data_IF_743535524438
#
_entry.id   IF_743535524438
#
_cell.length_a   1.000
_cell.length_b   1.000
_cell.length_c   1.000
_cell.angle_alpha   90.00
_cell.angle_beta   90.00
_cell.angle_gamma   90.00
#
_symmetry.space_group_name_H-M   'P 1'
#
loop_
_entity.id
_entity.type
_entity.pdbx_description
1 polymer ?
#
# COMPACT_ATOMS: atom_id res chain seq x y z
N UNK A 1 6.62 -13.90 -3.10
CA UNK A 1 8.05 -14.81 -3.73
C UNK A 1 9.03 -13.78 -3.05
N UNK A 2 9.68 -14.54 -1.71
CA UNK A 2 11.11 -14.26 -1.46
C UNK A 2 10.71 -14.78 0.09
N UNK A 3 11.06 -15.71 0.87
CA UNK A 3 12.22 -17.03 0.67
C UNK A 3 13.45 -15.93 1.75
N UNK A 4 13.14 -16.50 2.81
CA UNK A 4 14.28 -16.98 3.32
C UNK A 4 13.99 -17.66 5.27
N UNK A 5 14.24 -18.27 5.88
CA UNK A 5 13.92 -18.60 7.69
C UNK A 5 15.79 -18.70 7.96
N UNK A 6 14.92 -18.42 9.20
CA UNK A 6 16.12 -18.51 10.31
C UNK A 6 15.64 -19.55 11.89
N UNK A 7 15.96 -20.68 11.83
CA UNK A 7 15.87 -22.08 12.59
C UNK A 7 15.99 -21.47 14.23
N UNK A 8 15.78 -22.29 14.93
CA UNK A 8 16.23 -23.11 16.38
C UNK A 8 14.60 -23.10 17.44
N UNK A 9 14.16 -23.66 18.00
CA UNK A 9 15.62 -25.23 18.69
C UNK A 9 14.01 -26.29 19.07
N UNK A 10 14.41 -27.22 18.92
CA UNK A 10 14.34 -28.84 19.78
C UNK A 10 13.34 -29.15 20.05
N UNK A 11 12.48 -30.27 19.19
CA UNK A 11 11.92 -31.55 20.15
C UNK A 11 12.68 -32.66 20.81
N UNK A 12 12.40 -32.59 21.86
CA UNK A 12 12.69 -34.40 22.37
C UNK A 12 11.02 -34.25 23.40
N UNK A 13 10.03 -35.63 22.41
CA UNK A 13 9.11 -36.24 22.94
C UNK A 13 9.10 -37.65 22.28
N UNK A 14 10.29 -38.66 23.34
CA UNK A 14 10.34 -39.97 23.17
C UNK A 14 9.25 -40.36 24.14
N UNK A 15 8.22 -41.05 23.30
CA UNK A 15 7.01 -41.86 23.87
C UNK A 15 7.23 -42.98 24.62
N UNK A 16 6.73 -43.23 25.88
CA UNK A 16 7.10 -44.47 26.84
C UNK A 16 6.77 -45.71 25.84
N UNK A 17 6.90 -46.72 26.10
CA UNK A 17 6.88 -47.84 25.47
C UNK A 17 6.99 -49.03 26.76
N UNK A 18 6.64 -49.66 27.40
CA UNK A 18 6.81 -50.63 28.29
C UNK A 18 5.98 -51.65 28.60
N UNK A 19 6.42 -53.51 27.64
CA UNK A 19 5.33 -54.43 27.52
C UNK A 19 6.59 -55.42 28.34
N UNK A 20 5.83 -55.92 29.25
CA UNK A 20 6.53 -56.90 30.35
C UNK A 20 7.47 -58.25 29.41
N UNK A 21 8.28 -58.62 30.30
CA UNK A 21 7.38 -60.37 30.76
C UNK A 21 7.43 -60.98 32.11
N UNK A 22 6.83 -62.00 32.14
CA UNK A 22 6.71 -62.66 33.49
C UNK A 22 7.24 -63.38 34.25
N UNK A 23 7.28 -64.18 35.22
CA UNK A 23 7.34 -65.08 36.13
C UNK A 23 8.17 -65.49 37.21
N UNK A 24 7.34 -66.09 38.31
CA UNK A 24 7.34 -66.02 39.79
C UNK A 24 8.35 -66.83 40.10
N UNK A 25 9.31 -66.82 41.65
CA UNK A 25 9.20 -67.00 42.60
C UNK A 25 9.67 -66.49 43.26
N UNK A 26 9.24 -66.77 44.68
CA UNK A 26 9.86 -66.76 46.00
C UNK A 26 10.74 -66.20 47.01
N UNK A 27 10.12 -65.52 47.87
CA UNK A 27 10.79 -65.59 49.31
C UNK A 27 11.49 -64.01 49.63
N UNK A 28 10.56 -63.90 51.11
CA UNK A 28 11.07 -62.92 52.00
C UNK A 28 10.72 -61.72 52.58
N UNK A 29 9.87 -61.39 53.34
CA UNK A 29 9.41 -60.42 55.02
C UNK A 29 10.71 -59.96 54.66
N UNK A 30 10.60 -58.35 54.59
CA UNK A 30 11.78 -57.30 55.21
C UNK A 30 11.99 -56.25 54.29
N UNK A 31 10.95 -55.00 54.23
CA UNK A 31 11.02 -54.35 53.05
C UNK A 31 10.25 -52.88 53.08
N UNK A 32 9.88 -52.70 54.43
CA UNK A 32 9.01 -51.24 54.74
C UNK A 32 9.59 -49.69 55.21
N UNK A 33 11.02 -49.87 55.06
CA UNK A 33 11.62 -48.62 56.05
C UNK A 33 12.88 -48.53 54.57
N UNK A 34 13.00 -49.22 53.75
CA UNK A 34 14.16 -48.72 52.57
C UNK A 34 13.04 -47.66 51.22
N UNK A 35 11.85 -48.11 51.19
CA UNK A 35 11.15 -47.79 50.06
C UNK A 35 10.22 -46.04 50.53
N UNK A 36 10.11 -46.01 51.76
CA UNK A 36 9.52 -44.96 52.55
C UNK A 36 10.73 -44.02 52.19
N UNK A 37 11.91 -44.43 52.29
CA UNK A 37 13.27 -42.86 52.32
C UNK A 37 13.50 -42.72 50.88
N UNK A 38 13.32 -44.03 49.79
CA UNK A 38 13.47 -43.91 48.29
C UNK A 38 12.64 -42.84 47.96
N UNK A 39 11.44 -42.76 48.39
CA UNK A 39 9.95 -41.98 47.94
C UNK A 39 10.27 -40.31 48.61
N UNK A 40 10.82 -40.32 49.56
CA UNK A 40 10.88 -38.96 50.44
C UNK A 40 12.15 -38.45 49.67
N UNK A 41 12.96 -39.01 49.57
CA UNK A 41 13.92 -38.66 48.29
C UNK A 41 13.87 -38.21 46.75
N UNK A 42 12.89 -38.68 46.13
CA UNK A 42 12.42 -38.68 45.25
C UNK A 42 11.48 -37.34 45.19
N UNK A 43 10.58 -37.40 46.27
CA UNK A 43 9.53 -36.13 45.96
C UNK A 43 10.53 -34.92 46.56
N UNK A 44 11.28 -35.01 47.36
CA UNK A 44 12.58 -33.89 47.45
C UNK A 44 12.83 -33.71 46.39
N UNK A 45 13.86 -34.12 45.66
CA UNK A 45 14.12 -33.78 43.93
C UNK A 45 13.25 -33.34 43.55
N UNK A 46 11.90 -33.85 43.09
CA UNK A 46 10.92 -33.48 42.63
C UNK A 46 10.59 -31.69 42.93
N UNK A 47 10.11 -31.75 44.35
CA UNK A 47 9.71 -30.70 44.61
C UNK A 47 10.88 -29.30 44.75
N UNK A 48 12.70 -29.96 44.68
CA UNK A 48 13.56 -29.02 43.89
C UNK A 48 13.36 -28.32 42.64
N UNK A 49 12.61 -29.42 41.51
CA UNK A 49 12.71 -29.57 40.51
C UNK A 49 11.38 -27.76 39.76
N UNK A 50 10.13 -28.51 40.95
CA UNK A 50 8.94 -27.62 40.72
C UNK A 50 9.92 -26.06 41.41
N UNK A 51 10.35 -26.00 42.50
CA UNK A 51 11.00 -24.69 42.74
C UNK A 51 11.88 -23.85 41.47
N UNK A 52 12.46 -24.34 40.86
CA UNK A 52 13.13 -24.08 40.16
C UNK A 52 12.72 -23.77 38.77
N UNK A 53 11.31 -24.59 38.55
CA UNK A 53 10.54 -24.12 37.04
C UNK A 53 9.35 -23.08 37.69
N UNK A 54 9.06 -23.13 38.87
CA UNK A 54 8.16 -21.77 39.47
C UNK A 54 9.40 -20.10 39.50
N UNK A 55 10.48 -20.41 39.30
CA UNK A 55 11.32 -19.03 39.48
C UNK A 55 11.40 -18.91 37.62
N UNK A 56 11.52 -20.02 37.06
CA UNK A 56 11.61 -19.55 35.59
C UNK A 56 10.22 -18.97 35.13
N UNK A 57 8.85 -19.55 35.66
CA UNK A 57 7.76 -18.93 34.46
C UNK A 57 7.79 -17.65 35.50
N UNK A 58 8.24 -17.20 36.79
CA UNK A 58 8.07 -16.07 37.03
C UNK A 58 8.82 -15.21 36.46
N UNK A 59 10.14 -15.30 36.31
CA UNK A 59 10.71 -14.34 35.11
C UNK A 59 10.30 -14.28 33.87
N UNK A 60 9.55 -15.40 33.61
CA UNK A 60 9.05 -15.32 31.98
C UNK A 60 8.13 -13.82 31.75
N UNK A 61 7.47 -14.19 33.07
CA UNK A 61 5.77 -13.23 33.69
C UNK A 61 6.35 -11.88 33.50
N UNK A 62 7.83 -11.70 34.33
CA UNK A 62 8.09 -9.87 34.34
C UNK A 62 8.92 -9.53 33.08
N UNK A 63 9.29 -10.51 32.17
CA UNK A 63 9.27 -10.16 30.97
C UNK A 63 8.20 -9.80 29.74
N UNK A 64 7.52 -10.58 30.35
CA UNK A 64 6.33 -10.55 29.83
C UNK A 64 5.08 -9.48 29.96
N UNK A 65 5.37 -8.81 30.80
CA UNK A 65 4.68 -7.85 31.86
C UNK A 65 5.72 -6.13 31.18
N UNK A 66 6.86 -6.83 31.05
CA UNK A 66 7.73 -5.81 30.44
C UNK A 66 6.88 -5.00 28.68
N UNK A 67 7.25 -5.98 28.03
CA UNK A 67 6.83 -6.16 26.55
C UNK A 67 5.50 -5.31 26.44
N UNK A 68 4.39 -6.09 27.40
CA UNK A 68 2.71 -5.66 27.09
C UNK A 68 2.94 -3.94 27.96
N UNK A 69 3.93 -3.68 28.45
CA UNK A 69 4.12 -2.20 29.06
C UNK A 69 4.55 -1.62 27.62
N UNK A 70 5.71 -2.24 27.19
CA UNK A 70 5.69 -1.31 25.87
C UNK A 70 5.20 -1.32 24.50
N UNK A 71 4.52 -2.12 24.39
CA UNK A 71 3.04 -2.19 23.61
C UNK A 71 1.91 -1.05 24.09
N UNK A 72 1.50 -1.14 25.32
CA UNK A 72 0.76 0.21 25.73
C UNK A 72 1.44 1.66 25.80
N UNK A 73 2.86 1.83 25.82
CA UNK A 73 3.17 2.81 25.44
C UNK A 73 3.19 3.11 23.91
N UNK A 74 3.44 2.17 22.91
CA UNK A 74 3.19 2.41 21.57
C UNK A 74 1.72 2.71 20.80
N UNK A 75 0.83 1.92 21.33
CA UNK A 75 -0.50 1.97 21.10
C UNK A 75 -1.05 4.07 22.00
N UNK A 76 -0.40 3.85 23.32
CA UNK A 76 -0.69 5.54 23.52
C UNK A 76 0.03 6.68 22.46
N UNK A 77 0.96 6.39 21.68
CA UNK A 77 1.75 7.00 20.85
C UNK A 77 0.93 7.32 19.19
N UNK A 78 0.61 5.87 18.95
CA UNK A 78 -0.54 6.13 17.62
C UNK A 78 -1.62 6.96 17.75
N UNK A 79 -2.36 6.21 19.28
CA UNK A 79 -3.62 7.18 19.71
C UNK A 79 -2.95 8.72 19.49
N UNK A 80 -2.13 9.10 20.09
CA UNK A 80 -1.99 10.45 19.91
C UNK A 80 -1.39 10.87 18.64
N UNK A 81 -0.89 10.60 18.12
CA UNK A 81 -0.35 10.63 16.40
C UNK A 81 -2.04 10.77 15.75
N UNK A 82 -2.48 9.64 15.61
CA UNK A 82 -3.94 9.65 15.10
C UNK A 82 -4.66 10.78 15.60
N UNK A 83 -4.87 11.25 17.15
CA UNK A 83 -5.65 12.18 17.37
C UNK A 83 -4.62 13.77 17.34
N UNK A 84 -3.80 13.93 16.77
CA UNK A 84 -3.16 14.93 16.41
C UNK A 84 -3.33 14.83 14.68
N UNK A 85 -3.17 13.88 14.07
CA UNK A 85 -3.59 14.05 12.32
C UNK A 85 -5.75 14.74 12.64
N UNK A 86 -5.78 13.62 13.33
CA UNK A 86 -7.35 14.12 13.16
C UNK A 86 -7.83 15.83 13.96
N UNK A 87 -7.08 16.16 14.71
CA UNK A 87 -7.29 17.95 14.95
C UNK A 87 -6.36 18.65 14.31
N UNK A 88 -5.33 18.38 13.68
CA UNK A 88 -4.88 19.44 12.73
C UNK A 88 -6.22 19.44 11.69
N UNK A 89 -7.17 20.25 11.96
CA UNK A 89 -8.16 20.38 11.16
C UNK A 89 -7.96 20.68 9.82
N UNK A 90 -8.03 19.33 9.31
CA UNK A 90 -7.62 19.42 7.66
C UNK A 90 -8.87 19.64 6.66
N UNK A 91 -9.66 21.09 7.51
CA UNK A 91 -10.58 22.14 6.59
C UNK A 91 -10.64 22.77 5.17
N UNK A 92 -9.45 22.44 4.45
CA UNK A 92 -8.38 23.07 3.55
C UNK A 92 -8.75 21.79 2.46
N UNK A 93 -8.76 20.16 2.75
CA UNK A 93 -9.21 19.40 1.55
C UNK A 93 -9.65 18.21 2.71
N UNK A 94 -11.43 17.99 1.83
CA UNK A 94 -12.03 17.10 2.43
C UNK A 94 -12.60 16.59 0.96
N UNK A 95 -12.83 14.88 1.11
CA UNK A 95 -13.81 14.41 0.54
C UNK A 95 -15.99 14.52 0.96
N UNK A 96 -16.44 15.32 0.30
CA UNK A 96 -17.74 15.40 1.03
C UNK A 96 -18.36 14.56 -0.43
N UNK A 97 -19.08 13.38 -0.02
CA UNK A 97 -19.90 12.34 -0.91
C UNK A 97 -18.85 12.43 -2.00
N UNK A 98 -19.37 12.60 -3.60
CA UNK A 98 -18.68 12.56 -4.61
C UNK A 98 -17.64 13.86 -5.13
N UNK A 99 -17.69 14.85 -3.99
CA UNK A 99 -16.94 15.75 -4.07
C UNK A 99 -15.54 16.11 -3.83
N UNK A 100 -14.94 16.16 -4.82
CA UNK A 100 -13.40 16.67 -3.79
C UNK A 100 -13.05 18.47 -3.35
N UNK A 101 -13.10 18.81 -2.29
CA UNK A 101 -13.09 20.22 -1.48
C UNK A 101 -11.98 20.27 -1.29
N UNK A 102 -11.71 21.42 -2.24
CA UNK A 102 -10.36 22.38 -1.81
C UNK A 102 -10.81 23.95 -1.22
N UNK A 103 -10.07 24.10 0.48
CA UNK A 103 -10.45 25.30 0.41
C UNK A 103 -9.51 26.22 0.91
N UNK A 104 -9.75 27.72 0.40
CA UNK A 104 -8.89 28.40 0.05
C UNK A 104 -7.49 27.81 -0.46
N UNK A 105 -7.79 27.11 -1.26
CA UNK A 105 -6.32 26.68 -2.21
C UNK A 105 -6.71 26.98 -3.40
N UNK A 106 -5.40 26.68 -4.18
CA UNK A 106 -5.26 26.30 -5.71
C UNK A 106 -4.72 25.16 -5.69
N UNK A 107 -5.64 24.30 -7.22
CA UNK A 107 -4.96 23.29 -7.51
C UNK A 107 -4.04 23.07 -8.52
N UNK A 108 -2.54 22.98 -8.54
CA UNK A 108 -1.54 22.88 -9.25
C UNK A 108 -1.17 21.43 -9.71
N UNK A 109 -1.40 21.48 -10.87
CA UNK A 109 -0.80 20.13 -11.89
C UNK A 109 0.52 20.39 -12.82
N UNK A 110 1.81 19.58 -12.22
CA UNK A 110 2.92 19.75 -12.63
C UNK A 110 3.75 18.33 -13.38
N UNK A 111 4.05 18.51 -14.28
CA UNK A 111 4.58 17.70 -14.33
C UNK A 111 5.90 17.66 -16.20
N UNK A 112 7.06 17.38 -15.61
CA UNK A 112 7.89 17.07 -16.95
C UNK A 112 7.68 17.20 -18.24
N UNK A 113 8.43 17.74 -18.94
CA UNK A 113 7.90 18.21 -20.14
C UNK A 113 8.30 17.38 -21.00
N UNK A 114 9.36 16.20 -20.59
CA UNK A 114 9.52 15.11 -21.93
C UNK A 114 9.10 13.81 -21.65
N UNK A 115 7.97 13.75 -20.67
CA UNK A 115 7.26 12.23 -20.60
C UNK A 115 5.29 12.69 -21.22
N UNK A 116 5.63 12.15 -22.48
CA UNK A 116 3.89 12.18 -22.86
C UNK A 116 3.05 11.28 -21.65
N UNK A 117 1.97 11.80 -22.07
CA UNK A 117 0.61 11.35 -20.82
C UNK A 117 0.64 11.81 -19.67
N UNK A 118 1.73 13.03 -19.21
CA UNK A 118 1.69 13.53 -17.80
C UNK A 118 1.43 15.35 -17.89
N UNK A 119 0.56 15.54 -16.70
CA UNK A 119 0.47 16.89 -16.39
C UNK A 119 -1.28 17.59 -17.31
N UNK A 120 -1.82 16.50 -17.50
CA UNK A 120 -2.99 16.90 -18.28
C UNK A 120 -4.16 16.74 -17.32
N UNK A 121 -4.87 17.77 -17.37
CA UNK A 121 -6.40 17.60 -16.58
C UNK A 121 -7.82 17.49 -17.57
N UNK A 122 -8.54 15.87 -17.09
CA UNK A 122 -8.97 15.21 -17.95
C UNK A 122 -10.35 15.38 -17.05
N UNK A 123 -11.29 16.00 -17.41
CA UNK A 123 -12.90 15.79 -17.34
C UNK A 123 -14.05 15.53 -18.02
N UNK A 124 -14.23 14.15 -17.69
CA UNK A 124 -15.78 13.11 -18.31
C UNK A 124 -15.09 11.90 -18.63
N UNK A 125 -15.64 11.41 -19.38
CA UNK A 125 -15.11 9.85 -19.81
C UNK A 125 -14.57 9.50 -21.25
N UNK A 126 -13.88 8.66 -21.61
CA UNK A 126 -13.74 8.01 -22.85
C UNK A 126 -12.61 9.16 -23.45
N UNK A 127 -11.79 9.52 -22.59
CA UNK A 127 -10.52 11.07 -23.22
C UNK A 127 -9.45 9.93 -23.55
N UNK A 128 -8.86 9.94 -24.79
CA UNK A 128 -7.77 9.30 -24.89
C UNK A 128 -6.68 10.92 -25.08
N UNK A 129 -5.43 10.74 -23.83
CA UNK A 129 -4.00 11.18 -23.94
C UNK A 129 -2.75 10.89 -23.47
N UNK A 130 -3.07 9.29 -24.06
CA UNK A 130 -1.18 8.78 -23.59
C UNK A 130 -0.08 9.74 -24.47
N UNK A 131 -0.55 10.50 -25.62
CA UNK A 131 0.38 11.17 -25.78
C UNK A 131 0.62 12.42 -25.44
N UNK A 132 -0.35 13.01 -24.66
CA UNK A 132 -0.78 14.88 -24.85
C UNK A 132 0.23 15.34 -23.44
N UNK A 133 0.93 16.25 -23.63
CA UNK A 133 1.93 17.10 -22.51
C UNK A 133 0.48 18.31 -22.42
N UNK A 134 0.48 18.27 -20.97
CA UNK A 134 0.19 19.40 -20.34
C UNK A 134 -1.18 20.24 -20.87
N UNK A 135 -1.94 19.21 -20.94
CA UNK A 135 -3.21 19.36 -22.13
C UNK A 135 -4.78 19.00 -20.93
N UNK A 136 -5.60 19.82 -21.75
CA UNK A 136 -7.02 19.93 -20.78
C UNK A 136 -7.97 19.19 -21.82
N UNK A 137 -8.52 17.97 -21.63
CA UNK A 137 -9.52 17.42 -22.28
C UNK A 137 -11.15 17.72 -21.51
N UNK A 138 -11.95 17.91 -22.05
CA UNK A 138 -13.37 18.20 -21.18
C UNK A 138 -14.40 17.96 -21.94
N UNK A 139 -15.57 16.49 -21.54
CA UNK A 139 -16.24 16.27 -21.93
C UNK A 139 -16.80 14.81 -22.35
N UNK A 140 -16.64 14.29 -23.39
CA UNK A 140 -16.60 12.52 -23.65
C UNK A 140 -16.33 12.35 -25.28
N UNK A 141 -15.00 11.35 -24.92
CA UNK A 141 -14.67 10.44 -25.85
C UNK A 141 -13.26 11.36 -26.71
N UNK A 142 -13.46 12.56 -25.95
CA UNK A 142 -12.07 13.14 -26.65
C UNK A 142 -10.75 12.95 -26.75
N UNK A 143 -9.96 13.09 -28.09
CA UNK A 143 -8.29 12.33 -28.54
C UNK A 143 -7.65 13.95 -28.48
N UNK A 144 -6.47 13.85 -27.29
CA UNK A 144 -5.50 15.03 -27.13
C UNK A 144 -4.28 14.14 -26.97
N UNK A 145 -3.24 14.25 -28.60
CA UNK A 145 -2.13 14.11 -28.49
C UNK A 145 -0.81 15.65 -28.83
N UNK A 146 0.36 15.49 -28.52
CA UNK A 146 0.93 16.82 -28.52
C UNK A 146 0.75 17.48 -27.00
N UNK A 147 1.12 18.82 -27.43
CA UNK A 147 1.34 19.59 -26.19
C UNK A 147 1.11 20.74 -25.99
N UNK A 148 0.34 21.29 -25.11
CA UNK A 148 -0.19 22.31 -24.86
C UNK A 148 -1.85 22.68 -25.04
N UNK A 149 -2.81 21.61 -25.46
CA UNK A 149 -3.33 21.54 -26.30
C UNK A 149 -4.81 21.78 -24.91
N UNK A 150 -6.05 22.36 -25.49
CA UNK A 150 -7.19 22.07 -24.78
C UNK A 150 -7.98 21.51 -25.58
N UNK A 151 -8.92 20.61 -25.45
CA UNK A 151 -10.41 20.51 -26.16
C UNK A 151 -11.60 20.16 -25.23
N UNK A 152 -12.55 20.28 -25.59
CA UNK A 152 -14.00 20.46 -24.97
C UNK A 152 -14.97 19.66 -26.30
N UNK A 153 -15.90 18.90 -25.52
CA UNK A 153 -16.98 18.54 -26.17
C UNK A 153 -17.18 17.17 -26.13
N UNK A 154 -17.98 16.80 -27.93
CA UNK A 154 -17.64 15.47 -27.73
C UNK A 154 -17.13 14.40 -29.25
N UNK A 155 -16.19 13.64 -29.23
CA UNK A 155 -15.20 12.71 -30.17
C UNK A 155 -14.13 14.23 -31.06
N UNK A 156 -14.20 14.82 -30.23
CA UNK A 156 -13.00 16.24 -30.62
C UNK A 156 -11.62 15.18 -30.85
N UNK A 157 -10.82 15.45 -31.70
CA UNK A 157 -9.38 15.18 -32.09
C UNK A 157 -8.42 16.47 -32.23
N UNK A 158 -7.47 16.07 -31.41
CA UNK A 158 -6.31 17.43 -31.31
C UNK A 158 -4.83 16.38 -31.68
N UNK A 159 -4.18 16.42 -32.75
CA UNK A 159 -3.15 15.46 -32.93
C UNK A 159 -1.79 16.95 -33.63
N UNK A 160 -1.87 17.77 -32.56
CA UNK A 160 -1.01 19.13 -32.95
C UNK A 160 -0.66 19.72 -32.10
N UNK A 161 -0.16 20.91 -31.77
CA UNK A 161 0.28 21.37 -30.53
C UNK A 161 0.05 23.31 -30.55
N UNK A 162 -0.24 23.23 -29.53
CA UNK A 162 -0.60 24.51 -28.59
C UNK A 162 -2.69 24.98 -29.57
N UNK A 163 -2.57 23.97 -29.85
CA UNK A 163 -4.28 24.27 -30.21
C UNK A 163 -5.52 24.00 -29.83
N UNK A 164 -6.84 24.39 -29.79
CA UNK A 164 -7.55 24.44 -28.67
C UNK A 164 -9.10 24.14 -29.85
N UNK A 165 -9.18 23.57 -29.18
CA UNK A 165 -10.97 23.29 -29.94
C UNK A 165 -12.27 23.12 -28.61
N UNK A 166 -12.75 24.43 -28.16
CA UNK A 166 -13.62 24.85 -27.38
C UNK A 166 -14.98 24.41 -27.32
N UNK A 167 -15.42 23.45 -28.38
CA UNK A 167 -16.54 22.56 -27.94
C UNK A 167 -16.93 22.13 -29.21
N UNK A 168 -18.18 21.63 -29.61
CA UNK A 168 -18.77 20.89 -30.88
C UNK A 168 -17.99 19.44 -30.97
N UNK A 169 -18.76 18.93 -31.91
CA UNK A 169 -18.74 17.55 -32.30
C UNK A 169 -17.59 16.81 -33.30
N UNK A 170 -16.90 15.81 -33.20
CA UNK A 170 -16.15 15.65 -34.36
C UNK A 170 -15.19 16.29 -35.30
N UNK A 171 -14.93 17.61 -34.65
CA UNK A 171 -13.91 18.29 -34.91
C UNK A 171 -12.61 17.70 -35.00
N UNK A 172 -11.75 17.89 -35.67
CA UNK A 172 -9.84 17.54 -35.78
C UNK A 172 -9.27 18.81 -36.34
N UNK A 173 -8.34 18.63 -35.48
CA UNK A 173 -6.86 19.36 -35.95
C UNK A 173 -5.55 18.14 -35.84
N UNK A 174 -5.15 18.67 -36.90
CA UNK A 174 -3.55 17.94 -37.29
C UNK A 174 -2.69 18.55 -37.68
N UNK A 175 -1.49 18.18 -37.70
CA UNK A 175 0.03 18.63 -37.86
C UNK A 175 -0.14 19.99 -38.06
N UNK A 176 -1.03 20.61 -37.46
CA UNK A 176 -1.31 22.21 -36.81
C UNK A 176 -0.46 22.96 -35.44
N UNK A 177 0.14 23.88 -35.89
CA UNK A 177 -0.08 24.40 -34.36
C UNK A 177 -0.30 25.89 -34.19
N UNK A 178 -1.06 25.93 -33.01
CA UNK A 178 -1.84 27.40 -32.68
C UNK A 178 -3.08 27.52 -33.16
N UNK A 179 -3.63 26.39 -33.35
CA UNK A 179 -4.85 26.18 -34.30
C UNK A 179 -6.06 26.25 -33.35
N UNK A 180 -7.43 27.34 -33.74
CA UNK A 180 -8.49 27.52 -32.70
C UNK A 180 -9.56 27.17 -33.71
N UNK A 181 -10.10 26.45 -33.32
CA UNK A 181 -12.26 25.57 -33.23
C UNK A 181 -13.05 26.47 -32.40
N UNK A 182 -13.47 27.32 -32.78
CA UNK A 182 -14.62 27.37 -31.56
C UNK A 182 -15.75 26.99 -30.92
N UNK A 183 -16.36 26.05 -32.82
CA UNK A 183 -17.12 25.04 -32.13
C UNK A 183 -17.74 23.69 -33.89
N UNK A 184 -18.62 23.68 -33.48
CA UNK A 184 -19.75 23.15 -34.76
C UNK A 184 -19.56 21.74 -34.67
N UNK A 185 -19.37 21.15 -35.98
CA UNK A 185 -19.59 19.86 -35.92
C UNK A 185 -18.66 19.48 -37.64
N UNK A 186 -18.14 18.53 -37.50
CA UNK A 186 -16.86 17.93 -38.39
C UNK A 186 -15.97 18.83 -39.15
N UNK A 187 -15.14 19.57 -38.30
CA UNK A 187 -14.27 20.85 -38.62
C UNK A 187 -13.02 20.10 -39.29
N UNK A 188 -12.45 19.72 -40.00
CA UNK A 188 -10.88 19.59 -40.05
C UNK A 188 -9.81 20.65 -40.26
N UNK A 189 -8.84 20.67 -39.96
CA UNK A 189 -7.95 21.97 -40.16
C UNK A 189 -6.95 20.82 -40.29
N UNK A 190 -5.74 20.95 -40.93
CA UNK A 190 -4.73 20.06 -41.48
C UNK A 190 -3.57 21.50 -42.08
N UNK A 191 -2.61 22.38 -41.22
CA UNK A 191 -2.32 23.22 -41.88
C UNK A 191 -0.45 22.76 -41.47
N UNK A 192 0.33 22.23 -42.68
CA UNK A 192 1.40 21.88 -42.63
C UNK A 192 2.24 23.35 -42.29
N UNK A 193 3.36 23.42 -41.55
CA UNK A 193 4.13 24.47 -41.67
C UNK A 193 4.54 24.39 -42.67
N UNK A 194 4.82 25.73 -43.61
CA UNK A 194 5.40 25.67 -45.02
C UNK A 194 7.04 25.43 -44.22
N UNK A 195 7.61 24.39 -44.72
CA UNK A 195 9.34 24.13 -44.48
C UNK A 195 9.83 25.57 -45.33
N UNK A 196 10.28 26.98 -44.47
CA UNK A 196 10.86 27.97 -45.22
C UNK A 196 12.17 27.47 -45.35
N UNK A 197 12.57 26.95 -46.88
CA UNK A 197 13.65 27.53 -47.54
C UNK A 197 14.63 28.28 -47.13
N UNK A 198 15.78 27.94 -45.95
CA UNK A 198 16.49 28.91 -46.08
C UNK A 198 17.26 29.97 -46.93
N UNK A 199 17.15 29.07 -48.24
CA UNK A 199 18.11 29.57 -49.27
C UNK A 199 17.16 30.21 -50.55
N UNK A 200 16.94 31.48 -50.46
CA UNK A 200 16.57 32.65 -51.33
C UNK A 200 17.18 34.02 -50.84
N UNK A 201 18.77 33.80 -51.71
CA UNK A 201 19.29 35.01 -51.34
C UNK A 201 19.78 35.18 -53.25
#
# INVERSE_FOLDING_TARGET
MAAFPLTLALAALVWLQAAAPSGAQAAREGGGASTTHSEIAQLRAEVAELKQLRAEVEELRRLHQADAGEFRHLRAEVLEHRAKVQNSACDHFKVEGNDLVLRNMNLKVVANHDTSGVGNLIVGSHHSYGKSRHGVAVGTANTIEGEDNFVAGYYNKIFGERSSILGGQQNVVSNSIATVILGGRDKRVNRQMAKIDPDCR
#
